data_IF_472912619967
#
_entry.id   IF_472912619967
#
_cell.length_a   1.000
_cell.length_b   1.000
_cell.length_c   1.000
_cell.angle_alpha   90.00
_cell.angle_beta   90.00
_cell.angle_gamma   90.00
#
_symmetry.space_group_name_H-M   'P 1'
#
loop_
_entity.id
_entity.type
_entity.pdbx_description
1 polymer ?
#
# COMPACT_ATOMS: atom_id res chain seq x y z
N UNK A 1 -58.88 32.24 26.36
CA UNK A 1 -58.24 33.04 26.83
C UNK A 1 -57.67 33.26 24.91
N UNK A 2 -58.09 34.43 24.69
CA UNK A 2 -57.79 35.83 24.31
C UNK A 2 -56.16 36.22 24.22
N UNK A 3 -55.57 36.98 23.29
CA UNK A 3 -56.75 37.54 22.24
C UNK A 3 -55.01 37.62 20.92
N UNK A 4 -55.33 38.30 19.77
CA UNK A 4 -56.38 38.97 19.13
C UNK A 4 -56.47 38.88 17.39
N UNK A 5 -57.12 38.62 16.47
CA UNK A 5 -58.38 39.77 16.27
C UNK A 5 -57.70 41.05 15.21
N UNK A 6 -57.54 41.33 13.94
CA UNK A 6 -57.98 42.38 13.28
C UNK A 6 -56.96 43.77 13.61
N UNK A 7 -56.84 44.74 12.29
CA UNK A 7 -57.06 44.67 10.53
C UNK A 7 -56.56 45.54 9.91
N UNK A 8 -56.79 45.24 9.10
CA UNK A 8 -56.65 46.71 7.64
C UNK A 8 -56.31 46.70 6.80
N UNK A 9 -57.07 47.69 5.39
CA UNK A 9 -56.79 47.54 3.65
C UNK A 9 -56.23 48.46 2.92
N UNK A 10 -55.00 48.17 2.06
CA UNK A 10 -55.08 49.51 1.26
C UNK A 10 -54.83 48.51 -0.36
N UNK A 11 -55.79 48.37 -1.19
CA UNK A 11 -55.29 48.02 -2.70
C UNK A 11 -54.41 49.85 -3.14
N UNK A 12 -53.63 49.61 -3.24
CA UNK A 12 -53.21 50.59 -4.72
C UNK A 12 -52.41 50.18 -5.78
N UNK A 13 -52.86 50.08 -7.56
CA UNK A 13 -51.73 50.09 -8.88
C UNK A 13 -50.79 49.02 -8.91
N UNK A 14 -50.75 48.48 -9.73
CA UNK A 14 -50.01 48.10 -10.74
C UNK A 14 -49.06 49.44 -11.50
N UNK A 15 -47.64 49.58 -11.63
CA UNK A 15 -47.21 49.25 -12.75
C UNK A 15 -46.40 48.33 -13.86
N UNK A 16 -46.34 47.78 -15.09
CA UNK A 16 -45.24 47.18 -15.64
C UNK A 16 -44.07 47.56 -15.70
N UNK A 17 -42.81 47.17 -14.83
CA UNK A 17 -41.47 47.80 -15.57
C UNK A 17 -40.74 46.41 -15.58
N UNK A 18 -40.25 46.21 -16.74
CA UNK A 18 -38.74 45.80 -16.62
C UNK A 18 -38.15 44.38 -16.28
N UNK A 19 -38.40 43.83 -15.57
CA UNK A 19 -37.72 42.57 -14.68
C UNK A 19 -36.94 41.36 -15.45
N UNK A 20 -36.58 41.67 -17.19
CA UNK A 20 -36.36 40.46 -17.84
C UNK A 20 -34.81 40.58 -18.25
N UNK A 21 -34.00 41.39 -17.47
CA UNK A 21 -32.30 41.41 -18.00
C UNK A 21 -31.62 40.47 -17.05
N UNK A 22 -32.22 40.35 -15.85
CA UNK A 22 -30.99 39.90 -14.57
C UNK A 22 -30.60 38.49 -14.79
N UNK A 23 -31.73 37.31 -15.11
CA UNK A 23 -31.51 36.32 -14.79
C UNK A 23 -30.36 35.68 -16.13
N UNK A 24 -30.47 36.66 -16.99
CA UNK A 24 -29.32 36.13 -18.52
C UNK A 24 -27.71 36.04 -17.93
N UNK A 25 -27.48 36.75 -16.94
CA UNK A 25 -25.64 36.93 -16.66
C UNK A 25 -25.62 35.74 -15.47
N UNK A 26 -26.54 35.55 -14.85
CA UNK A 26 -25.76 34.39 -13.37
C UNK A 26 -25.54 33.16 -14.50
N UNK A 27 -26.23 32.33 -15.77
CA UNK A 27 -26.30 31.63 -16.26
C UNK A 27 -24.48 31.25 -16.88
N UNK A 28 -23.69 32.85 -17.49
CA UNK A 28 -22.97 32.55 -17.94
C UNK A 28 -21.57 32.44 -17.16
N UNK A 29 -21.67 32.69 -15.81
CA UNK A 29 -20.63 32.58 -14.70
C UNK A 29 -20.54 31.59 -14.43
N UNK A 30 -21.65 30.71 -14.05
CA UNK A 30 -21.38 28.91 -13.37
C UNK A 30 -20.74 28.41 -15.23
N UNK A 31 -20.87 28.40 -16.29
CA UNK A 31 -20.60 27.52 -17.26
C UNK A 31 -18.81 27.87 -17.63
N UNK A 32 -18.08 28.94 -16.27
CA UNK A 32 -16.92 29.26 -17.11
C UNK A 32 -15.93 28.61 -15.62
N UNK A 33 -16.03 27.99 -14.75
CA UNK A 33 -15.44 27.60 -13.59
C UNK A 33 -15.76 25.81 -13.77
N UNK A 34 -16.74 25.58 -14.51
CA UNK A 34 -16.90 24.15 -14.62
C UNK A 34 -15.75 23.28 -15.42
N UNK A 35 -15.11 23.78 -16.59
CA UNK A 35 -14.61 23.12 -17.58
C UNK A 35 -12.97 22.68 -16.91
N UNK A 36 -12.94 23.45 -15.52
CA UNK A 36 -11.21 23.62 -14.85
C UNK A 36 -10.80 22.51 -14.31
N UNK A 37 -11.97 22.00 -14.06
CA UNK A 37 -12.06 20.62 -13.34
C UNK A 37 -11.53 19.38 -14.01
N UNK A 38 -11.73 19.09 -15.14
CA UNK A 38 -12.02 18.31 -16.60
C UNK A 38 -10.35 17.59 -17.01
N UNK A 39 -8.98 18.66 -16.86
CA UNK A 39 -7.90 18.77 -17.09
C UNK A 39 -7.10 17.78 -16.32
N UNK A 40 -6.86 16.61 -16.70
CA UNK A 40 -5.12 16.05 -16.44
C UNK A 40 -4.73 16.45 -15.12
N UNK A 41 -5.01 15.90 -14.06
CA UNK A 41 -3.67 15.90 -13.25
C UNK A 41 -3.26 17.01 -12.66
N UNK A 42 -3.62 18.13 -12.52
CA UNK A 42 -3.34 19.79 -11.92
C UNK A 42 -2.63 18.98 -10.61
N UNK A 43 -0.81 20.05 -10.74
CA UNK A 43 -0.11 19.70 -9.52
C UNK A 43 -1.11 20.18 -7.98
N UNK A 44 -1.89 20.93 -8.08
CA UNK A 44 -2.28 21.97 -6.74
C UNK A 44 -3.22 20.24 -5.78
N UNK A 45 -3.72 19.15 -6.88
CA UNK A 45 -4.20 18.03 -6.10
C UNK A 45 -3.05 17.31 -5.70
N UNK A 46 -1.78 17.30 -6.40
CA UNK A 46 -0.66 16.40 -5.94
C UNK A 46 0.12 17.31 -5.12
N UNK A 47 0.14 18.20 -4.59
CA UNK A 47 0.59 18.86 -3.48
C UNK A 47 -0.22 18.74 -2.31
N UNK A 48 -1.88 19.19 -2.47
CA UNK A 48 -2.74 19.11 -1.52
C UNK A 48 -2.50 17.50 -0.79
N UNK A 49 -2.28 16.47 -1.80
CA UNK A 49 -2.61 15.34 -1.52
C UNK A 49 -0.98 15.03 -0.30
N UNK A 50 0.16 15.33 -1.09
CA UNK A 50 1.35 14.93 -0.73
C UNK A 50 1.55 15.66 0.95
N UNK A 51 0.86 16.95 1.15
CA UNK A 51 0.88 17.99 2.08
C UNK A 51 -0.36 17.36 3.11
N UNK A 52 -0.41 16.57 2.97
CA UNK A 52 -1.60 15.78 4.28
C UNK A 52 -1.34 14.53 4.49
N UNK A 53 -0.90 14.04 5.46
CA UNK A 53 -0.78 12.84 6.43
C UNK A 53 -1.96 12.09 5.93
N UNK A 54 -2.91 12.90 6.74
CA UNK A 54 -4.50 12.38 6.85
C UNK A 54 -5.28 11.87 5.78
N UNK A 55 -5.26 13.26 5.00
CA UNK A 55 -5.48 12.47 3.64
C UNK A 55 -4.84 11.17 3.22
N UNK A 56 -3.52 11.22 3.10
CA UNK A 56 -2.64 10.10 2.82
C UNK A 56 -3.32 8.79 3.47
N UNK A 57 -3.70 8.97 4.90
CA UNK A 57 -3.74 7.56 5.42
C UNK A 57 -5.01 7.22 5.12
N UNK A 58 -6.07 8.58 4.63
CA UNK A 58 -7.62 7.80 4.83
C UNK A 58 -7.46 6.90 3.25
N UNK A 59 -6.69 7.95 2.22
CA UNK A 59 -6.89 7.61 1.03
C UNK A 59 -6.32 5.84 0.82
N UNK A 60 -5.37 5.64 1.82
CA UNK A 60 -4.52 4.62 1.92
C UNK A 60 -5.58 3.49 2.04
N UNK A 61 -6.04 3.11 3.26
CA UNK A 61 -7.19 2.94 4.33
C UNK A 61 -8.37 2.34 3.71
N UNK A 62 -9.01 3.43 2.60
CA UNK A 62 -10.12 2.98 1.69
C UNK A 62 -10.15 2.39 0.68
N UNK A 63 -9.07 2.38 -0.36
CA UNK A 63 -8.42 2.14 -1.26
C UNK A 63 -7.52 1.32 -1.72
N UNK A 64 -6.33 1.56 -1.05
CA UNK A 64 -5.04 0.87 -1.12
C UNK A 64 -5.17 -0.55 0.09
N UNK A 65 -5.57 -0.69 1.06
CA UNK A 65 -5.18 -1.67 2.56
C UNK A 65 -6.30 -3.00 1.68
N UNK A 66 -7.23 -3.34 0.61
CA UNK A 66 -7.89 -3.94 0.12
C UNK A 66 -7.30 -4.75 -0.96
N UNK A 67 -6.30 -3.97 -1.71
CA UNK A 67 -5.77 -4.16 -2.43
C UNK A 67 -4.34 -4.97 -2.37
N UNK A 68 -3.83 -4.88 -1.25
CA UNK A 68 -1.89 -5.02 -0.63
C UNK A 68 -2.23 -7.03 -0.45
N UNK A 69 -3.51 -7.51 0.06
CA UNK A 69 -3.49 -8.97 -0.11
C UNK A 69 -3.23 -9.66 -1.39
N UNK A 70 -4.34 -9.64 -2.47
CA UNK A 70 -4.44 -9.57 -3.70
C UNK A 70 -3.29 -9.63 -4.50
N UNK A 71 -2.21 -8.55 -4.37
CA UNK A 71 -1.51 -7.86 -5.06
C UNK A 71 -0.29 -8.64 -4.27
N UNK A 72 0.01 -9.27 -3.13
CA UNK A 72 0.68 -10.03 -3.08
C UNK A 72 0.58 -11.40 -2.74
N UNK A 73 -0.04 -11.96 -3.29
CA UNK A 73 -0.54 -13.38 -3.45
C UNK A 73 -0.27 -13.18 -4.92
N UNK A 74 -0.11 -12.76 -5.77
CA UNK A 74 0.19 -12.72 -6.76
C UNK A 74 1.52 -12.84 -6.80
N UNK A 75 2.48 -12.43 -6.46
CA UNK A 75 3.50 -12.15 -6.98
C UNK A 75 4.79 -12.84 -5.68
N UNK A 76 5.56 -14.08 -6.04
CA UNK A 76 6.28 -14.64 -5.11
C UNK A 76 7.70 -14.14 -4.81
N UNK A 77 7.73 -13.91 -4.28
CA UNK A 77 9.05 -12.39 -3.26
C UNK A 77 10.59 -13.88 -3.61
N UNK A 78 11.76 -12.92 -4.06
CA UNK A 78 12.91 -13.52 -4.17
C UNK A 78 13.61 -13.11 -2.93
N UNK A 79 14.20 -14.32 -2.32
CA UNK A 79 15.05 -14.27 -1.73
C UNK A 79 16.88 -14.06 -2.00
N UNK A 80 17.37 -12.97 -1.00
CA UNK A 80 19.00 -12.70 -0.85
C UNK A 80 19.47 -12.72 0.36
N UNK A 81 20.87 -12.59 0.87
CA UNK A 81 21.51 -13.08 1.46
C UNK A 81 21.73 -11.91 2.18
N UNK A 82 22.33 -10.78 1.10
CA UNK A 82 22.94 -9.51 1.35
C UNK A 82 21.46 -8.81 0.04
N UNK A 83 21.46 -7.31 0.06
CA UNK A 83 20.90 -6.48 -0.93
C UNK A 83 21.16 -6.43 -2.43
N UNK A 84 22.85 -6.75 -2.46
CA UNK A 84 23.78 -6.96 -3.58
C UNK A 84 23.36 -8.25 -4.15
N UNK A 85 23.34 -9.58 -3.07
CA UNK A 85 23.51 -10.66 -3.18
C UNK A 85 22.56 -11.13 -4.37
N UNK A 86 23.51 -12.11 -4.89
CA UNK A 86 22.25 -13.17 -5.76
C UNK A 86 21.20 -13.62 -5.13
N UNK A 87 19.75 -13.86 -6.30
CA UNK A 87 18.83 -14.52 -5.64
C UNK A 87 19.69 -15.77 -5.09
N UNK A 88 18.87 -16.72 -4.18
CA UNK A 88 19.14 -17.83 -3.61
C UNK A 88 17.85 -18.46 -3.39
N UNK A 89 16.51 -17.96 -3.68
CA UNK A 89 15.63 -18.76 -3.47
C UNK A 89 14.04 -17.95 -3.33
N UNK A 90 13.32 -18.52 -4.13
CA UNK A 90 11.64 -17.86 -4.04
C UNK A 90 11.16 -18.09 -2.59
N UNK A 91 10.19 -17.27 -2.50
CA UNK A 91 9.32 -17.37 -1.56
C UNK A 91 7.43 -17.05 -2.36
N UNK A 92 6.95 -17.97 -2.05
CA UNK A 92 5.41 -18.17 -2.73
C UNK A 92 3.95 -18.20 -1.46
N UNK A 93 3.62 -17.02 -1.17
CA UNK A 93 2.56 -16.62 -0.38
C UNK A 93 1.47 -17.43 -0.73
N UNK A 94 0.67 -18.12 0.28
CA UNK A 94 -0.18 -18.91 0.13
C UNK A 94 -1.79 -18.70 1.15
N UNK A 95 -1.35 -17.70 1.79
CA UNK A 95 -2.37 -16.73 2.45
C UNK A 95 -2.16 -15.29 2.81
N UNK A 96 -2.96 -14.55 2.88
CA UNK A 96 -2.68 -13.24 2.96
C UNK A 96 -4.23 -12.98 3.96
N UNK A 97 -3.73 -12.10 5.38
CA UNK A 97 -5.20 -11.36 5.75
C UNK A 97 -4.68 -10.08 5.98
N UNK A 98 -5.46 -8.88 6.30
CA UNK A 98 -4.76 -7.65 6.77
C UNK A 98 -6.22 -7.10 7.89
N UNK A 99 -5.29 -6.32 8.58
CA UNK A 99 -6.05 -5.41 9.98
C UNK A 99 -5.63 -4.48 9.53
N UNK A 100 -6.70 -3.19 9.49
CA UNK A 100 -6.61 -1.81 9.64
C UNK A 100 -6.66 -1.17 10.86
N UNK A 101 -5.48 -0.39 11.54
CA UNK A 101 -6.10 0.35 12.43
C UNK A 101 -6.17 1.79 12.20
N UNK A 102 -7.31 2.60 12.17
CA UNK A 102 -7.14 4.09 12.00
C UNK A 102 -6.66 4.81 13.18
N UNK A 103 -6.64 4.49 14.77
CA UNK A 103 -6.07 5.10 15.62
C UNK A 103 -4.56 5.26 15.48
N UNK A 104 -3.74 4.09 15.41
CA UNK A 104 -2.22 4.07 15.13
C UNK A 104 -2.13 4.54 13.74
N UNK A 105 -3.07 4.58 12.93
CA UNK A 105 -2.65 4.82 11.64
C UNK A 105 -1.39 3.61 10.67
N UNK A 106 -1.89 2.19 11.18
CA UNK A 106 -0.91 1.09 10.92
C UNK A 106 -2.50 0.01 10.13
N UNK A 107 -1.26 -0.82 9.35
CA UNK A 107 -1.82 -1.96 8.50
C UNK A 107 -1.08 -2.93 9.43
N UNK A 108 -1.53 -3.95 10.08
CA UNK A 108 -1.42 -5.44 10.34
C UNK A 108 -1.38 -6.22 9.37
N UNK A 109 -0.29 -6.63 8.28
CA UNK A 109 -0.82 -8.07 7.57
C UNK A 109 0.34 -9.20 8.30
N UNK A 110 -0.97 -10.43 8.07
CA UNK A 110 -0.55 -11.58 7.99
C UNK A 110 -0.89 -12.38 7.60
N UNK A 111 0.54 -12.97 7.16
CA UNK A 111 0.61 -13.88 5.97
C UNK A 111 1.33 -14.94 5.98
N UNK A 112 1.30 -16.11 5.19
CA UNK A 112 1.88 -17.28 5.48
C UNK A 112 2.21 -18.36 3.93
N UNK A 113 3.03 -19.27 3.82
CA UNK A 113 3.71 -19.48 2.52
C UNK A 113 4.41 -20.39 2.45
N UNK A 114 4.89 -21.24 1.44
CA UNK A 114 6.18 -21.87 1.32
C UNK A 114 6.89 -21.16 0.40
N UNK A 115 8.10 -22.05 0.05
CA UNK A 115 9.56 -21.66 -0.44
C UNK A 115 10.47 -22.47 -0.16
N UNK A 116 11.75 -22.17 -1.78
CA UNK A 116 12.75 -22.80 -1.74
C UNK A 116 13.99 -21.80 -1.34
N UNK A 117 14.64 -22.25 -1.06
CA UNK A 117 16.31 -21.63 -0.57
C UNK A 117 17.28 -22.47 -1.15
N UNK A 118 18.45 -22.07 -2.01
CA UNK A 118 19.76 -23.17 -1.99
C UNK A 118 20.49 -22.21 -1.41
N UNK A 119 20.88 -23.32 -0.53
CA UNK A 119 22.88 -23.41 0.24
C UNK A 119 23.79 -24.24 -0.04
N UNK A 120 25.36 -23.70 0.06
CA UNK A 120 26.60 -24.60 -0.19
C UNK A 120 26.62 -25.48 0.18
N UNK A 121 25.60 -25.93 1.67
CA UNK A 121 26.06 -26.90 2.54
C UNK A 121 25.04 -28.08 2.00
N UNK A 122 23.69 -27.31 2.27
CA UNK A 122 22.44 -28.71 2.27
C UNK A 122 21.49 -28.38 0.49
N UNK A 123 22.45 -27.90 -0.04
CA UNK A 123 21.94 -27.93 -1.67
C UNK A 123 20.35 -26.76 -1.40
N UNK A 124 19.12 -27.36 -1.74
CA UNK A 124 18.03 -26.81 -2.08
C UNK A 124 17.28 -27.34 -1.16
N UNK A 125 16.20 -26.67 0.12
CA UNK A 125 16.02 -26.50 0.87
C UNK A 125 14.65 -25.73 0.99
N UNK A 126 14.01 -26.88 0.64
CA UNK A 126 11.72 -26.57 1.04
C UNK A 126 11.91 -25.70 2.50
N UNK A 127 11.09 -24.95 2.46
CA UNK A 127 10.58 -24.40 3.81
C UNK A 127 9.15 -23.41 3.82
N UNK A 128 8.34 -23.34 4.89
CA UNK A 128 7.28 -22.79 5.00
C UNK A 128 7.68 -21.38 6.03
N UNK A 129 6.92 -20.38 5.73
CA UNK A 129 7.11 -19.34 6.64
C UNK A 129 5.50 -18.67 7.14
N UNK A 130 5.03 -18.68 8.14
CA UNK A 130 3.70 -17.57 8.97
C UNK A 130 4.43 -16.41 9.40
N UNK A 131 4.14 -15.50 9.27
CA UNK A 131 4.67 -14.26 10.23
C UNK A 131 3.24 -13.12 9.83
N UNK A 132 3.46 -12.43 11.42
CA UNK A 132 2.83 -11.12 11.10
C UNK A 132 3.15 -9.81 11.54
N UNK A 133 3.35 -8.48 10.65
CA UNK A 133 3.89 -7.24 10.35
C UNK A 133 3.00 -6.07 10.35
N UNK A 134 3.37 -5.08 11.64
CA UNK A 134 2.78 -4.12 11.40
C UNK A 134 3.66 -3.14 10.71
N UNK A 135 2.47 -2.58 9.37
CA UNK A 135 3.56 -1.39 8.73
C UNK A 135 3.00 0.00 9.46
N UNK A 136 3.72 1.19 9.14
CA UNK A 136 2.87 2.71 8.82
C UNK A 136 3.32 2.54 7.24
N UNK A 137 2.31 2.34 6.67
CA UNK A 137 1.44 2.37 5.08
C UNK A 137 1.77 4.00 4.91
N UNK A 138 2.52 4.67 4.04
CA UNK A 138 2.59 5.87 2.84
C UNK A 138 2.62 5.75 2.22
N UNK A 139 2.58 7.45 1.07
CA UNK A 139 2.32 7.03 -0.44
C UNK A 139 3.16 8.83 -0.40
N UNK A 140 3.82 8.59 -1.47
CA UNK A 140 3.91 10.17 -2.54
C UNK A 140 3.94 10.06 -3.84
N UNK A 141 2.99 11.09 -3.91
CA UNK A 141 2.37 11.25 -5.93
C UNK A 141 3.79 11.99 -6.52
N UNK A 142 4.99 11.22 -7.50
CA UNK A 142 5.49 12.06 -8.45
C UNK A 142 4.85 12.88 -9.47
N UNK A 143 5.85 13.33 -10.05
CA UNK A 143 5.48 13.58 -11.81
C UNK A 143 4.89 12.28 -12.53
N UNK A 144 6.04 11.61 -12.72
CA UNK A 144 6.10 10.08 -13.39
C UNK A 144 5.74 8.70 -13.18
N UNK A 145 5.08 9.07 -11.41
CA UNK A 145 4.68 7.58 -10.66
C UNK A 145 4.37 8.03 -9.17
N UNK A 146 3.66 7.11 -8.66
CA UNK A 146 3.41 7.05 -7.13
C UNK A 146 4.20 6.37 -6.50
N UNK A 147 4.61 6.48 -5.67
CA UNK A 147 5.48 5.89 -4.29
C UNK A 147 4.94 5.42 -3.63
N UNK A 148 4.46 3.83 -3.26
CA UNK A 148 3.94 3.55 -2.00
C UNK A 148 4.97 2.59 -1.15
N UNK A 149 4.90 3.29 -0.13
CA UNK A 149 6.18 2.49 1.30
C UNK A 149 5.22 1.95 2.16
N UNK A 150 5.77 0.83 2.48
CA UNK A 150 5.56 -0.03 3.70
C UNK A 150 6.37 -0.26 4.22
N UNK A 151 6.61 0.93 5.39
CA UNK A 151 7.63 1.28 6.59
C UNK A 151 7.27 0.71 7.52
N UNK A 152 8.10 -0.40 8.01
CA UNK A 152 8.07 -1.20 9.12
C UNK A 152 7.48 -0.86 10.17
N UNK A 153 6.68 -0.72 11.34
CA UNK A 153 6.14 0.08 12.54
C UNK A 153 7.15 -1.30 14.05
N UNK A 154 6.72 -2.53 13.56
CA UNK A 154 7.13 -3.57 14.52
C UNK A 154 6.59 -4.99 13.80
N UNK A 155 7.23 -6.25 13.96
CA UNK A 155 7.16 -7.47 13.74
C UNK A 155 5.97 -7.87 14.92
N UNK A 156 4.44 -8.32 14.46
CA UNK A 156 3.33 -8.25 15.34
C UNK A 156 3.82 -9.67 15.59
N UNK A 157 4.02 -10.34 14.63
CA UNK A 157 4.29 -11.88 15.27
C UNK A 157 5.26 -12.51 14.43
N UNK A 158 6.36 -13.43 15.04
CA UNK A 158 7.94 -13.34 14.94
C UNK A 158 7.73 -14.43 13.21
N UNK A 159 8.60 -14.05 12.45
CA UNK A 159 8.28 -15.64 11.20
C UNK A 159 8.62 -16.64 11.79
N UNK A 160 7.43 -17.60 11.61
CA UNK A 160 7.71 -19.22 12.14
C UNK A 160 8.14 -20.19 11.13
N UNK A 161 9.61 -19.92 10.76
CA UNK A 161 10.45 -20.35 9.59
C UNK A 161 10.35 -22.29 10.20
N UNK A 162 9.98 -22.90 9.40
CA UNK A 162 10.31 -24.70 9.36
C UNK A 162 10.61 -24.94 8.23
N UNK A 163 11.62 -26.01 8.08
CA UNK A 163 12.65 -26.15 7.38
C UNK A 163 11.37 -28.08 6.64
N UNK A 164 11.28 -27.62 5.61
CA UNK A 164 10.25 -29.36 5.37
C UNK A 164 11.59 -30.06 4.52
N UNK A 165 11.37 -29.95 3.20
CA UNK A 165 12.01 -31.28 2.43
C UNK A 165 13.32 -30.39 1.65
N UNK A 166 14.36 -31.56 2.02
CA UNK A 166 15.84 -31.16 1.29
C UNK A 166 15.56 -32.61 0.38
N UNK A 167 15.91 -32.13 -0.97
CA UNK A 167 15.93 -33.07 -2.19
C UNK A 167 17.12 -34.18 -2.22
N UNK A 168 17.63 -34.23 -1.24
CA UNK A 168 19.42 -35.30 -1.44
C UNK A 168 18.36 -36.38 -0.26
N UNK A 169 19.32 -37.58 -0.65
CA UNK A 169 18.46 -38.74 0.04
C UNK A 169 19.09 -39.07 1.83
N UNK A 170 18.96 -37.98 2.01
CA UNK A 170 19.56 -37.64 3.26
C UNK A 170 17.99 -37.52 4.32
N UNK A 171 17.21 -38.25 4.70
CA UNK A 171 15.78 -37.94 5.30
C UNK A 171 16.77 -37.77 6.71
N UNK A 172 15.58 -37.05 7.79
CA UNK A 172 16.18 -36.56 8.86
C UNK A 172 17.41 -35.64 8.95
N UNK A 173 17.61 -34.77 8.16
CA UNK A 173 18.44 -33.72 8.74
C UNK A 173 17.68 -32.70 9.62
N UNK A 174 16.38 -32.56 9.15
CA UNK A 174 16.01 -31.19 10.13
C UNK A 174 16.04 -31.62 11.52
N UNK A 175 15.37 -32.45 12.03
CA UNK A 175 14.74 -32.92 13.40
C UNK A 175 16.30 -33.64 14.28
N UNK A 176 17.34 -33.56 13.69
CA UNK A 176 18.58 -34.62 14.45
C UNK A 176 19.85 -33.98 14.00
N UNK A 177 20.23 -32.68 13.20
CA UNK A 177 21.70 -32.32 12.37
C UNK A 177 21.54 -30.92 13.35
N UNK A 178 23.13 -30.52 13.37
CA UNK A 178 23.17 -29.09 13.84
C UNK A 178 22.70 -28.05 12.26
N UNK A 179 22.85 -28.94 11.25
CA UNK A 179 22.09 -28.31 9.67
C UNK A 179 20.76 -27.56 10.08
N UNK A 180 19.91 -28.20 10.38
CA UNK A 180 18.49 -27.99 10.70
C UNK A 180 18.89 -26.89 11.14
N UNK A 181 19.13 -26.85 12.91
CA UNK A 181 19.06 -25.55 13.26
C UNK A 181 19.51 -24.68 13.01
N UNK A 182 20.89 -24.36 12.05
CA UNK A 182 21.35 -23.24 11.56
C UNK A 182 20.41 -23.01 10.52
N UNK A 183 20.32 -23.58 9.66
CA UNK A 183 18.98 -23.29 8.83
C UNK A 183 17.90 -22.58 8.73
N UNK A 184 17.23 -23.10 9.97
CA UNK A 184 16.25 -22.73 10.90
C UNK A 184 16.51 -21.40 11.28
N UNK A 185 17.60 -20.87 12.26
CA UNK A 185 17.96 -19.75 12.61
C UNK A 185 18.39 -18.87 11.95
N UNK A 186 19.25 -19.28 10.84
CA UNK A 186 19.46 -18.07 9.42
C UNK A 186 18.05 -17.97 8.94
N UNK A 187 17.29 -18.52 8.59
CA UNK A 187 16.46 -18.42 8.10
C UNK A 187 14.94 -17.43 8.32
N UNK A 188 15.15 -17.98 10.07
CA UNK A 188 14.51 -16.60 10.41
C UNK A 188 15.24 -14.95 10.17
N UNK A 189 16.45 -15.17 10.71
CA UNK A 189 17.38 -13.95 10.74
C UNK A 189 17.15 -13.23 9.46
N UNK A 190 16.97 -13.81 8.06
CA UNK A 190 16.89 -13.70 6.65
C UNK A 190 15.46 -12.90 6.77
N UNK A 191 14.47 -13.52 6.74
CA UNK A 191 13.23 -12.48 6.87
C UNK A 191 13.20 -11.82 7.53
N UNK A 192 13.24 -11.98 8.76
CA UNK A 192 13.28 -10.52 9.98
C UNK A 192 14.01 -9.52 9.25
N UNK A 193 15.16 -9.87 8.80
CA UNK A 193 15.72 -8.44 8.33
C UNK A 193 15.21 -8.17 6.92
N UNK A 194 14.67 -8.62 6.12
CA UNK A 194 13.96 -8.00 5.20
C UNK A 194 12.10 -7.69 5.16
N UNK A 195 11.43 -8.45 6.41
CA UNK A 195 10.42 -7.67 6.79
C UNK A 195 10.44 -6.27 8.06
N UNK A 196 11.86 -6.24 7.92
CA UNK A 196 12.32 -5.13 9.22
C UNK A 196 12.82 -3.78 8.10
N UNK A 197 13.47 -4.13 6.81
CA UNK A 197 13.81 -3.00 5.89
C UNK A 197 12.01 -2.27 5.21
N UNK A 198 10.92 -2.55 5.15
CA UNK A 198 9.95 -2.48 4.38
C UNK A 198 10.57 -2.67 3.25
N UNK A 199 9.28 -2.05 2.38
CA UNK A 199 9.39 -2.14 0.77
C UNK A 199 8.80 -0.74 0.09
N UNK A 200 9.17 -0.55 -1.30
CA UNK A 200 8.64 -0.05 -1.98
C UNK A 200 7.53 -0.38 -2.99
N UNK A 201 6.54 -0.01 -3.45
CA UNK A 201 6.04 -0.34 -4.53
C UNK A 201 5.95 1.18 -4.93
N UNK A 202 6.22 1.06 -6.78
CA UNK A 202 6.69 2.50 -7.65
C UNK A 202 5.75 2.17 -8.83
N UNK A 203 4.73 2.64 -9.07
CA UNK A 203 3.30 2.45 -9.83
C UNK A 203 3.53 3.83 -10.56
N UNK A 204 3.65 3.46 -12.11
CA UNK A 204 3.77 4.43 -13.56
C UNK A 204 3.01 3.93 -14.44
N UNK A 205 3.04 4.67 -15.63
CA UNK A 205 2.71 4.34 -16.80
C UNK A 205 2.78 2.53 -17.11
N UNK A 206 3.95 2.84 -16.82
CA UNK A 206 4.72 1.50 -17.53
C UNK A 206 4.41 -0.04 -16.72
N UNK A 207 3.83 0.29 -15.74
CA UNK A 207 3.28 -0.57 -15.14
C UNK A 207 3.38 -0.22 -13.16
N UNK A 208 3.89 -1.88 -12.25
CA UNK A 208 4.61 -1.56 -11.15
C UNK A 208 5.55 -2.18 -10.57
N UNK A 209 6.71 -1.41 -10.33
CA UNK A 209 7.77 -1.87 -10.21
C UNK A 209 8.16 -2.06 -8.31
N UNK A 210 8.55 -3.29 -7.79
CA UNK A 210 8.70 -3.72 -6.98
C UNK A 210 10.32 -3.08 -5.90
N UNK A 211 10.43 -2.98 -5.16
CA UNK A 211 11.45 -2.34 -4.28
C UNK A 211 11.52 -3.36 -2.98
N UNK A 212 12.31 -3.85 -2.25
CA UNK A 212 12.76 -4.25 -0.80
C UNK A 212 13.39 -2.78 0.07
N UNK A 213 12.92 -2.39 1.44
CA UNK A 213 13.72 -0.91 1.47
C UNK A 213 13.05 -0.06 0.95
N UNK A 214 13.03 1.10 1.46
CA UNK A 214 12.45 2.68 1.09
C UNK A 214 13.13 3.26 -0.17
N UNK A 215 12.57 3.25 -1.68
CA UNK A 215 13.13 4.27 -2.05
C UNK A 215 12.51 5.13 -2.15
N UNK A 216 13.83 6.59 -2.41
CA UNK A 216 13.02 8.19 -2.66
C UNK A 216 12.98 8.23 -3.87
N UNK A 217 11.74 9.22 -4.43
CA UNK A 217 11.67 9.71 -5.77
C UNK A 217 13.10 10.59 -5.95
N UNK A 218 13.85 10.44 -7.17
CA UNK A 218 13.52 9.55 -8.36
C UNK A 218 13.95 8.09 -8.68
N UNK A 219 14.22 7.63 -7.36
CA UNK A 219 15.06 6.64 -7.42
C UNK A 219 14.12 5.33 -8.02
N UNK A 220 14.06 4.57 -8.92
CA UNK A 220 13.60 3.15 -9.39
C UNK A 220 14.06 2.11 -9.16
N UNK A 221 13.37 0.93 -8.62
CA UNK A 221 13.66 -0.48 -8.60
C UNK A 221 14.86 -1.02 -9.68
N UNK A 222 16.13 -1.78 -9.26
CA UNK A 222 16.63 -2.15 -10.07
C UNK A 222 16.20 -3.30 -11.09
N UNK A 223 15.90 -2.83 -12.28
CA UNK A 223 15.74 -4.34 -13.28
C UNK A 223 16.40 -5.04 -13.23
N UNK A 224 16.37 -6.55 -13.27
CA UNK A 224 17.54 -7.63 -13.33
C UNK A 224 17.73 -7.46 -15.07
N UNK A 225 17.01 -7.41 -15.94
CA UNK A 225 16.90 -7.15 -17.38
C UNK A 225 16.78 -5.86 -18.52
N UNK A 226 17.51 -4.97 -17.96
CA UNK A 226 17.15 -4.09 -19.71
C UNK A 226 18.49 -4.14 -20.82
#
# INVERSE_FOLDING_TARGET
>A
MTSCVQDEVSSRATPEVGVRRWFSLYWRITLLCLPMLLGVGCPCVRNTVNASPNLRWWLFSNFGANQMCPEMLKRGASLKLSPDGNVIGRFFPSSCSYQVDDQNKTLTIRFGGTGYAWTPVAGRIGFSVEAAVEYRPDFYMAEDAVYVYARTNRIAYGPTFQVGAIENKFVDIANKTPVGYLASTFGSQVVQSQLSSGFTVVHSDDGDEFALGILQPPARPKKPFD
#
